data_IF_363873437844
#
_entry.id   IF_363873437844
#
_cell.length_a   1.000
_cell.length_b   1.000
_cell.length_c   1.000
_cell.angle_alpha   90.00
_cell.angle_beta   90.00
_cell.angle_gamma   90.00
#
_symmetry.space_group_name_H-M   'P 1'
#
loop_
_entity.id
_entity.type
_entity.pdbx_description
1 polymer ?
#
# COMPACT_ATOMS: atom_id res chain seq x y z
N UNK A 1 -8.45 23.34 -12.11
CA UNK A 1 -8.35 21.54 -12.04
C UNK A 1 -8.15 21.20 -10.64
N UNK A 2 -9.10 20.57 -10.17
CA UNK A 2 -9.04 20.51 -8.65
C UNK A 2 -8.17 19.37 -8.47
N UNK A 3 -7.33 19.07 -7.14
CA UNK A 3 -6.29 17.80 -7.17
C UNK A 3 -7.27 17.15 -6.18
N UNK A 4 -6.80 15.51 -6.52
CA UNK A 4 -7.09 14.71 -5.81
C UNK A 4 -6.85 14.40 -4.39
N UNK A 5 -7.67 14.88 -3.06
CA UNK A 5 -7.29 14.33 -2.08
C UNK A 5 -7.35 13.09 -1.28
N UNK A 6 -6.54 12.60 -0.49
CA UNK A 6 -7.14 11.29 -0.02
C UNK A 6 -7.74 11.38 1.69
N UNK A 7 -8.49 12.67 1.41
CA UNK A 7 -9.52 12.81 2.85
C UNK A 7 -10.28 12.47 3.19
N UNK A 8 -10.67 11.93 1.94
CA UNK A 8 -11.81 10.42 1.85
C UNK A 8 -11.41 9.25 1.44
N UNK A 9 -9.98 9.09 1.56
CA UNK A 9 -9.34 7.92 0.91
C UNK A 9 -9.87 6.96 2.40
N UNK A 10 -9.85 5.21 1.53
CA UNK A 10 -10.37 4.19 3.06
C UNK A 10 -9.45 2.81 2.60
N UNK A 11 -9.26 2.17 3.43
CA UNK A 11 -8.69 0.80 3.07
C UNK A 11 -9.92 -0.11 3.41
N UNK A 12 -9.97 -1.02 2.88
CA UNK A 12 -10.07 -2.60 3.22
C UNK A 12 -9.88 -3.43 3.17
N UNK A 13 -9.94 -4.57 3.83
CA UNK A 13 -9.01 -5.55 4.25
C UNK A 13 -10.38 -6.54 4.31
N UNK A 14 -9.93 -7.94 3.40
CA UNK A 14 -11.15 -9.14 3.24
C UNK A 14 -12.53 -8.48 2.82
N UNK A 15 -12.38 -7.41 2.45
CA UNK A 15 -13.96 -6.86 1.68
C UNK A 15 -14.52 -6.09 3.33
N UNK A 16 -14.10 -5.82 3.90
CA UNK A 16 -14.87 -5.02 5.57
C UNK A 16 -13.72 -3.39 5.48
N UNK A 17 -14.65 -2.72 5.54
CA UNK A 17 -13.98 -1.42 5.51
C UNK A 17 -13.02 -1.39 7.28
N UNK A 18 -12.03 -0.88 6.97
CA UNK A 18 -11.37 -0.31 8.32
C UNK A 18 -11.12 1.59 8.56
N UNK A 19 -11.58 1.63 9.20
CA UNK A 19 -11.92 2.80 10.09
C UNK A 19 -11.60 3.13 11.25
N UNK A 20 -10.94 3.92 11.80
CA UNK A 20 -10.60 5.55 10.89
C UNK A 20 -8.62 5.07 10.58
N UNK A 21 -8.70 5.01 9.08
CA UNK A 21 -7.58 5.05 8.91
C UNK A 21 -6.66 6.35 8.65
N UNK A 22 -5.23 6.75 9.32
CA UNK A 22 -4.55 8.02 9.54
C UNK A 22 -4.46 8.50 8.00
N UNK A 23 -3.54 6.97 7.46
CA UNK A 23 -2.68 7.18 5.84
C UNK A 23 -2.25 5.85 5.24
N UNK A 24 -1.64 5.74 4.40
CA UNK A 24 -1.40 4.56 3.93
C UNK A 24 -0.37 4.29 3.09
N UNK A 25 0.25 3.53 2.21
CA UNK A 25 2.01 4.11 1.83
C UNK A 25 1.90 2.79 0.63
N UNK A 26 1.86 2.56 -0.20
CA UNK A 26 1.96 1.69 -1.27
C UNK A 26 3.47 1.84 -2.11
N UNK A 27 4.31 1.36 -2.31
CA UNK A 27 5.81 1.36 -2.91
C UNK A 27 5.84 -0.03 -3.81
N UNK A 28 5.95 0.36 -5.01
CA UNK A 28 6.28 -1.02 -5.99
C UNK A 28 7.71 -0.59 -6.15
N UNK A 29 8.26 -1.96 -6.02
CA UNK A 29 9.70 -1.95 -6.93
C UNK A 29 9.96 -2.82 -7.94
N UNK A 30 10.91 -2.62 -8.90
CA UNK A 30 11.23 -3.39 -10.12
C UNK A 30 12.45 -3.70 -10.14
N UNK A 31 13.12 -4.90 -10.30
CA UNK A 31 15.13 -5.27 -10.00
C UNK A 31 14.90 -5.53 -11.50
N UNK A 32 15.37 -4.34 -12.01
CA UNK A 32 15.72 -4.29 -13.40
C UNK A 32 17.66 -4.79 -13.97
N UNK A 33 17.92 -5.87 -14.36
CA UNK A 33 19.05 -5.91 -15.06
C UNK A 33 19.22 -5.17 -16.08
N UNK A 34 20.85 -4.49 -15.55
CA UNK A 34 21.32 -3.72 -16.64
C UNK A 34 22.49 -4.78 -17.38
N UNK A 35 22.64 -4.78 -18.67
CA UNK A 35 23.01 -5.72 -19.34
C UNK A 35 23.63 -4.93 -20.86
N UNK A 36 24.92 -5.44 -20.95
CA UNK A 36 25.68 -4.62 -22.50
C UNK A 36 25.34 -5.39 -24.01
N UNK A 37 25.00 -4.94 -25.17
CA UNK A 37 24.68 -5.77 -26.28
C UNK A 37 25.62 -4.65 -27.31
N UNK A 38 25.83 -5.65 -27.97
CA UNK A 38 27.16 -5.28 -29.03
C UNK A 38 26.71 -4.47 -30.22
N UNK A 39 25.34 -4.35 -30.35
CA UNK A 39 24.04 -3.32 -30.85
C UNK A 39 23.60 -2.11 -30.36
N UNK A 40 23.99 -2.01 -29.51
CA UNK A 40 23.59 -0.65 -28.83
C UNK A 40 24.58 0.76 -28.31
N UNK A 41 25.81 0.26 -29.55
CA UNK A 41 26.61 1.65 -29.07
C UNK A 41 27.07 2.38 -27.95
N UNK A 42 27.24 1.06 -27.15
CA UNK A 42 28.02 1.48 -26.11
C UNK A 42 27.28 1.38 -24.61
N UNK A 43 25.94 1.51 -25.44
CA UNK A 43 24.30 2.16 -24.16
C UNK A 43 24.05 1.15 -23.43
N UNK A 44 23.92 0.74 -22.00
CA UNK A 44 23.46 -0.65 -21.41
C UNK A 44 21.80 -0.28 -21.46
N UNK A 45 21.78 -1.79 -22.16
CA UNK A 45 19.77 -2.15 -21.93
C UNK A 45 19.45 -2.75 -20.24
N UNK A 46 18.23 -2.53 -19.88
CA UNK A 46 17.57 -2.82 -19.17
C UNK A 46 16.55 -4.06 -19.63
N UNK A 47 16.97 -5.56 -19.12
CA UNK A 47 15.89 -6.66 -19.27
C UNK A 47 14.53 -6.78 -17.88
N UNK A 48 13.35 -6.48 -18.45
CA UNK A 48 12.83 -6.66 -17.21
C UNK A 48 12.80 -7.83 -16.15
N UNK A 49 12.67 -7.21 -14.71
CA UNK A 49 13.14 -8.41 -13.70
C UNK A 49 12.01 -8.30 -12.95
N UNK A 50 12.23 -9.15 -11.95
CA UNK A 50 10.90 -9.84 -10.82
C UNK A 50 10.27 -7.65 -10.35
N UNK A 51 8.92 -8.01 -9.79
CA UNK A 51 8.70 -6.83 -9.45
C UNK A 51 7.91 -7.07 -8.24
N UNK A 52 8.19 -6.42 -6.77
CA UNK A 52 7.74 -6.55 -5.57
C UNK A 52 7.04 -4.88 -5.01
N UNK A 53 6.69 -5.71 -3.87
CA UNK A 53 5.97 -4.52 -3.37
C UNK A 53 5.62 -4.83 -2.17
N UNK A 54 5.36 -3.61 -1.68
CA UNK A 54 5.49 -3.32 0.19
C UNK A 54 4.95 -2.15 0.57
N UNK A 55 3.99 -1.85 1.70
CA UNK A 55 3.84 -0.80 1.91
C UNK A 55 3.77 -0.54 3.52
N UNK A 56 2.99 0.45 4.48
CA UNK A 56 2.89 0.75 5.36
C UNK A 56 1.10 1.32 5.45
N UNK A 57 0.61 1.18 6.40
CA UNK A 57 -1.05 2.06 6.88
C UNK A 57 -0.93 2.13 7.79
N UNK A 58 -1.46 3.26 8.44
CA UNK A 58 -1.72 3.54 9.86
C UNK A 58 -3.28 3.65 10.33
N UNK A 59 -3.79 2.88 11.48
CA UNK A 59 -5.17 2.91 11.52
C UNK A 59 -5.17 3.23 13.16
N UNK A 60 -6.04 4.06 13.38
CA UNK A 60 -6.45 4.56 15.00
C UNK A 60 -7.20 3.86 15.74
N UNK A 61 -6.76 3.42 16.64
CA UNK A 61 -7.78 2.77 17.74
C UNK A 61 -8.89 3.54 17.98
N UNK A 62 -9.94 2.86 18.15
CA UNK A 62 -10.92 3.16 18.73
C UNK A 62 -11.71 2.26 20.17
N UNK A 63 -12.18 2.90 21.28
CA UNK A 63 -12.73 2.19 22.33
C UNK A 63 -12.84 0.80 22.12
N UNK A 64 -14.21 0.61 21.19
CA UNK A 64 -14.49 -0.71 20.82
C UNK A 64 -13.58 -1.67 19.40
N UNK A 65 -12.81 -1.24 18.61
CA UNK A 65 -12.00 -1.39 17.76
C UNK A 65 -11.18 -2.70 18.13
N UNK A 66 -10.86 -3.65 17.88
CA UNK A 66 -9.63 -4.63 17.93
C UNK A 66 -9.00 -4.11 15.98
N UNK A 67 -7.36 -4.95 16.54
CA UNK A 67 -6.54 -4.56 15.34
C UNK A 67 -7.02 -6.02 14.31
N UNK A 68 -7.52 -5.53 12.97
CA UNK A 68 -8.37 -6.58 12.53
C UNK A 68 -7.48 -7.95 11.66
N UNK A 69 -6.20 -7.56 12.06
CA UNK A 69 -4.97 -8.56 11.16
C UNK A 69 -4.07 -8.50 12.77
N UNK A 70 -3.42 -9.94 12.39
CA UNK A 70 -2.27 -9.99 12.70
C UNK A 70 -1.06 -10.37 11.87
N UNK A 71 -0.07 -10.24 12.47
CA UNK A 71 0.98 -10.96 12.35
C UNK A 71 1.33 -12.43 11.73
N UNK A 72 1.99 -11.95 10.05
CA UNK A 72 1.78 -13.15 9.68
C UNK A 72 0.74 -14.02 9.15
N UNK A 73 -0.42 -12.87 9.05
CA UNK A 73 -1.74 -13.19 8.07
C UNK A 73 -1.75 -12.71 6.76
N UNK A 74 -2.08 -13.84 6.24
CA UNK A 74 -2.80 -13.02 4.32
C UNK A 74 -3.61 -12.31 4.05
N UNK A 75 -3.48 -11.60 3.89
CA UNK A 75 -4.98 -10.61 3.48
C UNK A 75 -4.86 -9.86 2.38
N UNK A 76 -6.54 -9.85 2.02
CA UNK A 76 -6.46 -8.80 0.59
C UNK A 76 -7.08 -7.33 0.71
N UNK A 77 -6.24 -6.73 0.08
CA UNK A 77 -6.13 -5.22 0.72
C UNK A 77 -6.80 -4.20 -0.23
N UNK A 78 -7.66 -3.40 0.04
CA UNK A 78 -8.05 -2.37 -0.83
C UNK A 78 -8.01 -0.59 -0.65
N UNK A 79 -6.94 -0.36 -0.98
CA UNK A 79 -6.26 1.54 -0.56
C UNK A 79 -6.97 2.00 -1.47
N UNK A 80 -7.95 2.79 -0.94
CA UNK A 80 -8.40 4.02 -1.94
C UNK A 80 -7.63 5.06 -1.29
N UNK A 81 -7.95 6.03 -2.34
CA UNK A 81 -7.76 7.14 -2.48
C UNK A 81 -8.47 8.26 -2.31
N UNK A 82 -9.87 8.08 -2.29
CA UNK A 82 -10.95 8.84 -2.50
C UNK A 82 -12.26 7.50 -1.86
N UNK A 83 -13.50 8.50 -1.62
CA UNK A 83 -14.69 7.99 -1.47
C UNK A 83 -15.41 7.40 -2.89
N UNK A 84 -15.02 7.56 -3.99
CA UNK A 84 -15.92 7.65 -5.08
C UNK A 84 -15.56 6.24 -5.74
N UNK A 85 -14.73 5.19 -4.71
CA UNK A 85 -14.82 3.65 -4.98
C UNK A 85 -14.29 3.71 -6.47
N UNK A 86 -13.69 4.53 -7.55
CA UNK A 86 -12.99 4.02 -8.52
C UNK A 86 -11.41 4.26 -8.46
N UNK A 87 -10.72 4.81 -7.49
CA UNK A 87 -9.65 5.13 -7.35
C UNK A 87 -9.18 4.28 -6.27
N UNK A 88 -8.35 3.33 -6.52
CA UNK A 88 -7.84 2.19 -5.13
C UNK A 88 -6.12 1.43 -5.81
N UNK A 89 -6.17 1.34 -5.33
CA UNK A 89 -5.04 -0.23 -5.38
C UNK A 89 -5.48 -1.52 -4.53
N UNK A 90 -5.67 -2.69 -5.75
CA UNK A 90 -5.78 -4.23 -5.08
C UNK A 90 -4.31 -4.83 -4.84
N UNK A 91 -4.26 -5.41 -4.41
CA UNK A 91 -2.89 -6.55 -4.25
C UNK A 91 -3.85 -7.53 -2.85
N UNK A 92 -2.83 -8.86 -3.11
CA UNK A 92 -3.11 -9.71 -2.07
C UNK A 92 -2.07 -9.14 -0.99
N UNK A 93 -1.33 -9.50 0.26
CA UNK A 93 0.00 -8.79 0.98
C UNK A 93 -0.18 -10.12 2.33
N UNK A 94 0.77 -9.98 2.92
CA UNK A 94 1.42 -10.62 4.35
C UNK A 94 1.41 -9.46 5.38
N UNK A 95 0.94 -9.23 6.29
CA UNK A 95 1.45 -8.60 7.57
C UNK A 95 2.67 -8.78 7.97
N UNK A 96 3.35 -8.12 8.04
CA UNK A 96 5.08 -8.59 8.35
C UNK A 96 5.02 -8.31 9.81
N UNK A 97 4.74 -6.52 10.65
CA UNK A 97 5.19 -6.55 11.99
C UNK A 97 3.73 -5.53 12.24
N UNK A 98 3.28 -5.21 13.46
CA UNK A 98 2.35 -4.68 13.93
C UNK A 98 2.89 -3.57 15.08
N UNK A 99 3.37 -2.63 14.80
CA UNK A 99 3.82 -1.34 15.61
C UNK A 99 2.21 -1.14 16.38
N UNK A 100 2.67 -0.35 17.56
CA UNK A 100 1.65 0.49 18.48
C UNK A 100 2.62 1.39 18.82
N UNK A 101 1.81 2.98 19.02
CA UNK A 101 2.40 4.53 18.96
C UNK A 101 1.22 5.12 19.72
N UNK A 102 1.43 5.82 20.95
CA UNK A 102 0.64 6.49 21.77
C UNK A 102 1.88 7.55 23.05
N UNK A 103 1.03 8.47 22.78
CA UNK A 103 1.52 9.82 23.55
C UNK A 103 0.71 9.67 24.70
N UNK A 104 1.66 9.19 25.81
CA UNK A 104 0.88 9.26 27.05
C UNK A 104 0.60 11.00 27.75
N UNK A 105 2.03 11.64 27.31
CA UNK A 105 2.36 12.71 27.92
C UNK A 105 1.11 13.98 27.52
N UNK A 106 0.85 14.10 26.57
CA UNK A 106 0.31 14.64 25.41
C UNK A 106 -1.51 14.05 25.14
N UNK A 107 -2.05 13.13 25.85
CA UNK A 107 -2.99 11.92 25.34
C UNK A 107 -3.52 12.17 23.75
N UNK A 108 -2.21 11.76 23.23
CA UNK A 108 -2.16 11.35 21.42
C UNK A 108 -3.30 9.96 21.77
N UNK A 109 -3.51 10.34 20.43
CA UNK A 109 -4.28 9.16 19.79
C UNK A 109 -3.54 8.03 19.89
N UNK A 110 -3.71 6.63 20.20
CA UNK A 110 -3.32 5.24 19.90
C UNK A 110 -3.35 5.12 18.17
N UNK A 111 -2.12 4.69 18.01
CA UNK A 111 -1.80 4.38 16.45
C UNK A 111 -1.25 3.05 16.27
N UNK A 112 -1.80 2.48 15.30
CA UNK A 112 -1.62 1.27 14.54
C UNK A 112 -0.78 1.12 13.37
N UNK A 113 0.82 0.84 13.39
CA UNK A 113 1.61 0.96 12.43
C UNK A 113 1.54 -0.13 11.96
N UNK A 114 0.87 -0.58 10.52
CA UNK A 114 1.03 -2.33 10.06
C UNK A 114 1.86 -2.39 8.53
N UNK A 115 2.73 -3.01 8.79
CA UNK A 115 4.05 -3.07 7.41
C UNK A 115 3.52 -4.09 7.33
N UNK A 116 3.31 -4.55 5.89
CA UNK A 116 3.09 -5.22 4.73
C UNK A 116 3.64 -5.65 3.66
N UNK A 117 3.68 -6.81 3.21
CA UNK A 117 4.45 -7.07 2.33
C UNK A 117 3.53 -7.64 0.77
N UNK A 118 3.85 -7.78 -0.55
CA UNK A 118 3.08 -7.83 -1.52
C UNK A 118 3.46 -9.45 -1.49
N UNK A 119 1.64 -10.03 -1.62
CA UNK A 119 2.19 -11.37 -2.06
C UNK A 119 1.16 -11.55 -3.80
N UNK A 120 2.42 -11.01 -4.33
CA UNK A 120 1.76 -10.68 -6.01
C UNK A 120 1.79 -9.38 -6.56
N UNK A 121 1.02 -9.23 -7.37
CA UNK A 121 0.81 -8.49 -8.32
C UNK A 121 0.13 -7.56 -7.79
N UNK A 122 0.32 -5.89 -7.86
CA UNK A 122 -0.66 -4.98 -7.43
C UNK A 122 -1.47 -4.61 -8.85
N UNK A 123 -2.82 -4.37 -8.47
CA UNK A 123 -3.85 -4.30 -9.50
C UNK A 123 -4.04 -2.73 -9.44
N UNK A 124 -3.66 -1.90 -10.46
CA UNK A 124 -4.60 -0.35 -9.97
C UNK A 124 -5.04 0.16 -10.67
N UNK A 125 -6.36 0.96 -10.20
CA UNK A 125 -8.00 1.55 -11.12
C UNK A 125 -7.90 2.86 -10.95
N UNK A 126 -8.49 3.10 -11.68
CA UNK A 126 -9.20 4.27 -12.10
C UNK A 126 -7.72 5.78 -12.30
N UNK A 127 -7.38 6.78 -11.91
CA UNK A 127 -6.15 7.57 -11.81
C UNK A 127 -5.06 6.56 -11.44
N UNK A 128 -5.00 5.92 -10.92
CA UNK A 128 -3.83 5.29 -10.57
C UNK A 128 -3.50 3.69 -11.18
N UNK A 129 -4.02 3.80 -12.35
CA UNK A 129 -3.86 2.86 -13.24
C UNK A 129 -2.48 3.52 -13.91
N UNK A 130 -1.47 2.66 -14.67
CA UNK A 130 -0.78 3.32 -14.74
C UNK A 130 -0.94 3.50 -16.17
N UNK A 131 -1.39 4.22 -17.26
CA UNK A 131 -1.70 3.80 -18.28
C UNK A 131 -0.39 3.93 -19.28
N UNK A 132 -0.28 2.11 -19.71
CA UNK A 132 0.61 1.32 -20.09
C UNK A 132 0.07 0.89 -21.05
N UNK A 133 -0.14 1.92 -22.71
CA UNK A 133 0.01 0.88 -24.31
C UNK A 133 0.72 0.16 -24.20
#
# INVERSE_FOLDING_TARGET
>A
MAVLSGKNGTLQIGGNEITPVSNWKLRVTGTQRAYVANDTGGWKRRAAGAKDCSGVFEVRATEDGSCPVGEGDAVALKLHVDRTGGNYCELDAFIDRIGVETDISEGGVVTLEIDFSGNGGVIRHGILACQGT
#
